data_IF_147900296425
#
_entry.id   IF_147900296425
#
_cell.length_a   1.000
_cell.length_b   1.000
_cell.length_c   1.000
_cell.angle_alpha   90.00
_cell.angle_beta   90.00
_cell.angle_gamma   90.00
#
_symmetry.space_group_name_H-M   'P 1'
#
loop_
_entity.id
_entity.type
_entity.pdbx_description
1 polymer ?
#
# COMPACT_ATOMS: atom_id res chain seq x y z
N UNK A 1 13.72 21.65 -0.89
CA UNK A 1 12.35 20.63 0.16
C UNK A 1 11.08 21.05 -0.41
N UNK A 2 10.45 20.95 -0.51
CA UNK A 2 9.03 21.41 -0.86
C UNK A 2 8.32 21.55 0.62
N UNK A 3 7.88 22.89 0.58
CA UNK A 3 7.38 23.32 2.07
C UNK A 3 5.67 22.81 2.19
N UNK A 4 4.97 22.14 0.97
CA UNK A 4 4.24 21.65 1.39
C UNK A 4 3.40 20.23 0.58
N UNK A 5 3.92 19.37 1.27
CA UNK A 5 3.65 17.90 0.96
C UNK A 5 2.32 17.34 1.00
N UNK A 6 1.39 16.67 0.22
CA UNK A 6 0.08 16.17 -0.11
C UNK A 6 0.63 14.82 -0.04
N UNK A 7 0.13 14.06 0.60
CA UNK A 7 0.18 12.15 0.73
C UNK A 7 -1.39 11.53 0.59
N UNK A 8 -1.05 10.79 -0.45
CA UNK A 8 -2.40 9.95 -0.23
C UNK A 8 -1.72 8.43 0.04
N UNK A 9 -2.90 7.78 0.91
CA UNK A 9 -2.72 6.87 1.51
C UNK A 9 -3.84 5.59 1.03
N UNK A 10 -3.90 4.68 0.42
CA UNK A 10 -5.06 3.84 -0.17
C UNK A 10 -5.13 2.83 0.80
N UNK A 11 -6.51 2.24 1.50
CA UNK A 11 -6.50 1.75 2.25
C UNK A 11 -5.91 2.00 3.98
N UNK A 12 -6.29 3.68 4.00
CA UNK A 12 -5.38 4.49 4.78
C UNK A 12 -6.32 4.10 6.45
N UNK A 13 -7.29 3.36 6.35
CA UNK A 13 -8.70 2.89 7.66
C UNK A 13 -7.69 1.13 7.90
N UNK A 14 -7.02 0.64 7.23
CA UNK A 14 -6.05 -0.71 7.35
C UNK A 14 -4.86 -0.08 9.23
N UNK A 15 -4.93 -1.14 9.67
CA UNK A 15 -4.06 -1.55 10.81
C UNK A 15 -2.82 -0.37 10.26
N UNK A 16 -2.03 -1.06 8.86
CA UNK A 16 -0.78 -0.24 8.90
C UNK A 16 -1.23 1.32 8.09
N UNK A 17 -2.02 1.28 7.77
CA UNK A 17 -2.22 2.64 7.64
C UNK A 17 -2.50 3.73 8.08
N UNK A 18 -3.28 3.26 9.40
CA UNK A 18 -3.33 4.43 10.26
C UNK A 18 -1.92 4.68 11.20
N UNK A 19 -0.98 3.50 11.38
CA UNK A 19 -0.07 3.63 12.10
C UNK A 19 1.17 4.75 11.29
N UNK A 20 1.05 4.05 9.86
CA UNK A 20 1.44 4.56 8.78
C UNK A 20 1.33 6.77 8.49
N UNK A 21 0.43 7.08 8.95
CA UNK A 21 -0.62 7.98 9.24
C UNK A 21 0.03 8.62 10.05
N UNK A 22 -0.36 8.39 11.61
CA UNK A 22 0.34 8.85 12.65
C UNK A 22 2.08 8.92 12.72
N UNK A 23 2.49 8.27 12.41
CA UNK A 23 4.15 8.57 12.38
C UNK A 23 4.58 9.40 11.39
N UNK A 24 3.77 9.97 10.08
CA UNK A 24 4.48 10.64 9.31
C UNK A 24 3.61 11.83 9.01
N UNK A 25 2.35 12.15 9.82
CA UNK A 25 1.70 12.89 10.06
C UNK A 25 2.31 14.45 9.84
N UNK A 26 3.46 14.85 10.62
CA UNK A 26 3.91 16.07 10.65
C UNK A 26 4.64 16.48 9.23
N UNK A 27 4.63 15.45 8.70
CA UNK A 27 5.72 15.54 7.24
C UNK A 27 4.60 16.04 6.45
N UNK A 28 3.23 16.08 6.23
CA UNK A 28 2.78 17.07 5.40
C UNK A 28 1.49 17.49 5.83
N UNK A 29 1.09 18.34 5.09
CA UNK A 29 -0.11 19.35 4.74
C UNK A 29 -1.33 19.01 4.73
N UNK A 30 -1.49 17.90 4.14
CA UNK A 30 -2.39 17.33 3.82
C UNK A 30 -2.49 15.76 3.14
N UNK A 31 -3.29 15.03 4.11
CA UNK A 31 -3.51 13.59 3.83
C UNK A 31 -4.61 13.08 3.53
N UNK A 32 -4.42 12.74 2.53
CA UNK A 32 -6.01 11.97 1.80
C UNK A 32 -5.58 10.08 2.40
N UNK A 33 -6.40 9.88 3.14
CA UNK A 33 -6.65 8.66 3.89
C UNK A 33 -8.05 7.65 3.68
N UNK A 34 -7.62 6.90 2.55
CA UNK A 34 -8.29 6.48 1.37
C UNK A 34 -9.05 5.29 2.36
N UNK A 35 -10.68 5.10 2.72
CA UNK A 35 -11.23 3.72 3.11
C UNK A 35 -12.22 3.65 2.49
N UNK A 36 -12.61 2.08 2.98
CA UNK A 36 -14.04 1.25 2.09
C UNK A 36 -15.38 1.01 3.15
N UNK A 37 -14.95 0.45 4.22
CA UNK A 37 -15.93 0.41 5.24
C UNK A 37 -15.66 0.53 6.83
N UNK A 38 -14.50 0.99 7.02
CA UNK A 38 -13.98 1.30 7.92
C UNK A 38 -13.79 3.18 8.60
N UNK A 39 -14.86 3.56 8.15
CA UNK A 39 -15.02 5.42 8.43
C UNK A 39 -14.41 5.53 9.79
N UNK A 40 -14.98 4.89 10.64
CA UNK A 40 -14.51 5.20 12.27
C UNK A 40 -12.97 5.22 12.56
N UNK A 41 -12.53 4.81 11.94
CA UNK A 41 -10.78 4.54 12.28
C UNK A 41 -10.41 5.86 11.39
N UNK A 42 -10.59 6.02 10.25
CA UNK A 42 -10.25 7.72 9.59
C UNK A 42 -10.44 8.59 10.33
N UNK A 43 -12.09 8.33 10.89
CA UNK A 43 -12.54 10.01 11.64
C UNK A 43 -11.56 9.83 13.08
N UNK A 44 -11.20 9.12 13.92
CA UNK A 44 -10.30 9.48 15.11
C UNK A 44 -9.26 9.72 14.48
N UNK A 45 -8.27 9.24 13.77
CA UNK A 45 -7.32 10.05 12.80
C UNK A 45 -7.42 11.82 12.83
N UNK A 46 -8.97 12.21 11.97
CA UNK A 46 -9.16 13.25 12.25
C UNK A 46 -9.64 14.05 13.14
N UNK A 47 -10.15 13.01 14.19
CA UNK A 47 -10.07 14.18 15.23
C UNK A 47 -8.90 13.91 16.25
N UNK A 48 -8.08 13.21 16.15
CA UNK A 48 -6.12 13.51 16.52
C UNK A 48 -5.80 14.31 15.77
N UNK A 49 -5.55 14.99 14.51
CA UNK A 49 -4.89 15.36 14.07
C UNK A 49 -5.65 16.80 13.09
N UNK A 50 -7.09 17.09 13.05
CA UNK A 50 -7.38 17.93 12.49
C UNK A 50 -7.72 17.97 10.42
N UNK A 51 -8.27 18.82 10.49
CA UNK A 51 -8.54 19.01 9.07
C UNK A 51 -6.92 18.55 7.69
N UNK A 52 -6.17 18.72 7.98
CA UNK A 52 -4.79 17.57 7.35
C UNK A 52 -5.21 16.53 7.31
N UNK A 53 -5.81 15.95 7.95
CA UNK A 53 -6.84 14.32 7.82
C UNK A 53 -8.04 14.33 6.91
N UNK A 54 -7.93 14.38 5.28
CA UNK A 54 -9.00 14.19 4.31
C UNK A 54 -9.59 12.81 3.86
N UNK A 55 -10.16 12.22 4.58
CA UNK A 55 -11.43 10.89 4.37
C UNK A 55 -11.97 10.66 3.01
N UNK A 56 -11.31 9.86 2.68
CA UNK A 56 -12.19 9.57 1.16
C UNK A 56 -12.43 8.22 1.06
N UNK A 57 -13.81 8.13 0.58
CA UNK A 57 -14.22 6.69 0.28
C UNK A 57 -14.16 6.09 -1.24
N UNK A 58 -14.26 4.55 -0.77
CA UNK A 58 -14.16 4.16 -2.59
C UNK A 58 -13.92 2.93 -2.03
N UNK A 59 -14.90 2.05 -3.09
CA UNK A 59 -15.12 0.49 -2.69
C UNK A 59 -14.12 -0.03 -4.06
N UNK A 60 -12.80 -0.46 -3.80
CA UNK A 60 -12.25 -0.33 -5.29
C UNK A 60 -12.32 -1.65 -6.11
N UNK A 61 -13.31 -2.08 -5.67
CA UNK A 61 -14.13 -3.24 -6.42
C UNK A 61 -14.55 -2.58 -7.55
N UNK A 62 -15.18 -1.17 -7.05
CA UNK A 62 -15.83 -0.94 -8.24
C UNK A 62 -15.20 0.57 -9.15
N UNK A 63 -15.00 0.31 -10.44
CA UNK A 63 -14.42 1.42 -10.83
C UNK A 63 -14.69 2.86 -10.73
N UNK A 64 -16.48 2.98 -11.04
CA UNK A 64 -16.79 4.23 -10.76
C UNK A 64 -16.54 5.04 -9.72
N UNK A 65 -16.34 4.00 -8.39
CA UNK A 65 -15.65 4.47 -6.97
C UNK A 65 -14.69 5.23 -7.36
N UNK A 66 -13.27 4.61 -7.65
CA UNK A 66 -12.56 5.11 -7.68
C UNK A 66 -12.20 6.38 -8.54
N UNK A 67 -12.81 6.56 -9.57
CA UNK A 67 -13.31 7.69 -10.76
C UNK A 67 -13.15 8.63 -9.77
N UNK A 68 -14.56 8.51 -8.58
CA UNK A 68 -15.12 9.34 -7.91
C UNK A 68 -13.88 9.96 -7.02
N UNK A 69 -13.30 9.27 -6.38
CA UNK A 69 -12.08 8.97 -5.36
C UNK A 69 -11.12 10.12 -6.55
N UNK A 70 -10.88 9.92 -7.51
CA UNK A 70 -9.47 10.50 -7.98
C UNK A 70 -10.25 12.33 -8.35
N UNK A 71 -11.79 12.10 -8.74
CA UNK A 71 -12.29 13.31 -9.29
C UNK A 71 -12.35 14.55 -7.66
N UNK A 72 -12.45 13.50 -6.78
CA UNK A 72 -12.68 14.37 -5.09
C UNK A 72 -11.34 14.77 -4.99
N UNK A 73 -10.42 13.83 -5.50
CA UNK A 73 -8.67 15.19 -5.05
C UNK A 73 -8.25 15.79 -6.10
N UNK A 74 -8.65 15.99 -7.49
CA UNK A 74 -8.63 16.51 -8.18
C UNK A 74 -9.71 18.17 -7.82
N UNK A 75 -10.42 18.14 -7.45
CA UNK A 75 -11.60 19.10 -7.30
C UNK A 75 -11.07 19.88 -6.02
N UNK A 76 -10.65 19.11 -5.74
CA UNK A 76 -10.00 20.06 -4.50
C UNK A 76 -8.58 20.67 -5.01
N UNK A 77 -7.75 20.59 -5.54
CA UNK A 77 -6.62 20.90 -6.44
C UNK A 77 -5.42 20.40 -5.33
N UNK A 78 -5.35 19.21 -4.21
CA UNK A 78 -4.38 18.99 -2.79
C UNK A 78 -4.29 17.77 -3.92
N UNK A 79 -3.46 18.10 -4.81
CA UNK A 79 -2.95 17.02 -5.72
C UNK A 79 -1.70 16.34 -4.67
N UNK A 80 -1.98 14.92 -4.50
CA UNK A 80 -0.90 13.89 -4.08
C UNK A 80 0.75 13.79 -4.70
N UNK A 81 1.81 14.45 -4.29
CA UNK A 81 3.23 14.07 -4.16
C UNK A 81 3.66 12.98 -3.63
N UNK A 82 3.10 12.49 -2.59
CA UNK A 82 3.60 11.14 -2.31
C UNK A 82 2.19 9.89 -2.36
N UNK A 83 2.41 9.14 -2.86
CA UNK A 83 0.98 7.62 -2.89
C UNK A 83 1.60 6.69 -2.18
N UNK A 84 0.98 6.15 -1.41
CA UNK A 84 1.07 4.50 -0.55
C UNK A 84 0.84 3.75 -1.02
N UNK A 85 0.17 2.92 -1.93
CA UNK A 85 -0.78 1.85 -2.26
C UNK A 85 -0.84 0.37 -0.75
N UNK A 86 -1.58 0.57 -0.06
CA UNK A 86 -1.76 -0.48 0.90
C UNK A 86 -3.00 -1.19 0.51
N UNK A 87 -4.12 -1.27 -0.48
CA UNK A 87 -5.27 -1.59 -0.63
C UNK A 87 -5.12 -2.57 -1.06
N UNK A 88 -5.44 -3.94 -0.41
CA UNK A 88 -6.03 -5.40 -0.90
C UNK A 88 -7.14 -5.87 0.06
N UNK A 89 -7.81 -6.97 -0.50
CA UNK A 89 -8.55 -7.78 0.34
C UNK A 89 -8.08 -9.02 0.85
N UNK A 90 -8.60 -9.68 1.63
CA UNK A 90 -7.89 -11.37 2.20
C UNK A 90 -8.21 -12.17 1.10
N UNK A 91 -7.59 -12.97 1.40
CA UNK A 91 -7.56 -14.33 -0.24
C UNK A 91 -8.07 -15.52 1.30
N UNK A 92 -8.93 -16.32 0.62
CA UNK A 92 -8.99 -17.90 0.87
C UNK A 92 -7.76 -18.26 0.48
N UNK A 93 -8.06 -19.42 1.78
CA UNK A 93 -6.54 -20.42 1.77
C UNK A 93 -7.35 -21.92 0.73
N UNK A 94 -7.31 -21.62 -0.32
CA UNK A 94 -7.86 -22.90 -1.09
C UNK A 94 -7.00 -23.98 -2.26
N UNK A 95 -7.03 -25.00 -2.13
CA UNK A 95 -6.00 -25.87 -3.44
C UNK A 95 -6.06 -25.01 -4.67
N UNK A 96 -5.39 -24.98 -5.50
CA UNK A 96 -5.29 -24.39 -7.01
C UNK A 96 -6.86 -24.50 -8.16
N UNK A 97 -6.63 -25.65 -7.93
CA UNK A 97 -8.49 -26.12 -8.40
C UNK A 97 -9.68 -25.63 -8.29
N UNK A 98 -9.66 -25.38 -6.82
CA UNK A 98 -10.91 -24.57 -6.09
C UNK A 98 -11.08 -23.15 -5.96
N UNK A 99 -10.26 -22.63 -6.82
CA UNK A 99 -10.10 -21.31 -7.29
C UNK A 99 -10.77 -20.86 -8.59
N UNK A 100 -12.25 -20.28 -8.45
CA UNK A 100 -13.11 -19.27 -9.39
C UNK A 100 -11.80 -18.14 -9.95
N UNK A 101 -12.21 -17.97 -10.95
CA UNK A 101 -11.46 -16.78 -12.24
C UNK A 101 -12.05 -15.80 -11.36
N UNK A 102 -13.14 -15.56 -10.90
CA UNK A 102 -13.75 -14.50 -10.58
C UNK A 102 -13.03 -13.95 -9.00
N UNK A 103 -12.23 -14.65 -8.08
CA UNK A 103 -11.54 -14.72 -6.99
C UNK A 103 -10.46 -14.12 -7.41
N UNK A 104 -9.65 -14.21 -8.88
CA UNK A 104 -8.45 -13.97 -9.10
C UNK A 104 -8.99 -12.05 -10.13
N UNK A 105 -9.88 -12.01 -10.14
CA UNK A 105 -10.87 -11.12 -10.78
C UNK A 105 -10.53 -9.30 -9.55
N UNK A 106 -11.29 -10.16 -8.31
CA UNK A 106 -11.58 -9.57 -7.06
C UNK A 106 -10.06 -9.23 -6.76
N UNK A 107 -9.51 -9.75 -6.85
CA UNK A 107 -8.48 -8.94 -6.17
C UNK A 107 -7.21 -8.48 -6.83
N UNK A 108 -7.20 -8.29 -8.43
CA UNK A 108 -6.73 -7.62 -9.80
C UNK A 108 -7.49 -6.33 -9.48
N UNK A 109 -9.12 -5.94 -9.14
CA UNK A 109 -10.11 -5.14 -9.16
C UNK A 109 -9.43 -4.45 -8.03
N UNK A 110 -9.06 -5.00 -6.77
CA UNK A 110 -9.27 -3.99 -5.32
C UNK A 110 -7.91 -3.53 -5.19
N UNK A 111 -6.67 -4.29 -6.42
CA UNK A 111 -5.02 -4.19 -6.00
C UNK A 111 -5.10 -3.55 -6.91
N UNK A 112 -4.98 -4.03 -7.83
CA UNK A 112 -3.69 -3.36 -9.21
C UNK A 112 -4.62 -2.21 -9.89
N UNK A 113 -6.38 -3.02 -10.45
CA UNK A 113 -6.96 -2.03 -11.23
C UNK A 113 -6.74 -0.31 -10.66
N UNK A 114 -7.05 -0.24 -9.26
CA UNK A 114 -7.17 1.42 -8.37
C UNK A 114 -5.94 1.81 -8.58
N UNK A 115 -4.68 0.91 -8.55
CA UNK A 115 -3.37 1.45 -8.81
C UNK A 115 -2.99 1.88 -9.56
N UNK A 116 -3.41 1.38 -10.82
CA UNK A 116 -2.97 1.80 -12.33
C UNK A 116 -4.05 3.02 -12.69
N UNK A 117 -5.10 2.86 -12.12
CA UNK A 117 -6.09 4.35 -12.65
C UNK A 117 -5.29 5.65 -11.58
N UNK A 118 -5.41 5.38 -10.34
CA UNK A 118 -4.53 6.60 -9.47
C UNK A 118 -3.65 6.74 -9.82
N UNK A 119 -2.16 6.14 -10.53
CA UNK A 119 -1.30 6.10 -11.10
C UNK A 119 -1.06 6.95 -11.95
N UNK A 120 -1.93 7.02 -13.14
CA UNK A 120 -1.91 7.19 -14.28
C UNK A 120 -2.87 8.49 -14.24
N UNK A 121 -3.49 8.92 -13.32
CA UNK A 121 -4.17 9.96 -13.29
C UNK A 121 -2.98 11.17 -12.42
N UNK A 122 -2.31 10.99 -11.58
CA UNK A 122 -1.35 11.72 -11.08
C UNK A 122 -0.09 11.66 -11.39
N UNK A 123 0.34 10.69 -11.66
CA UNK A 123 1.93 10.96 -12.11
C UNK A 123 2.35 11.76 -13.51
N UNK A 124 1.25 12.19 -14.25
CA UNK A 124 1.60 13.36 -15.00
C UNK A 124 2.01 14.64 -14.39
N UNK A 125 0.95 15.05 -13.50
CA UNK A 125 1.68 16.06 -12.40
C UNK A 125 2.62 16.02 -11.76
N UNK A 126 3.19 14.82 -11.27
CA UNK A 126 4.28 14.31 -10.52
C UNK A 126 5.56 14.63 -11.16
N UNK A 127 5.36 14.65 -12.61
CA UNK A 127 6.37 14.77 -13.81
C UNK A 127 6.60 15.84 -13.84
N UNK A 128 5.86 16.63 -14.09
CA UNK A 128 5.67 18.36 -14.46
C UNK A 128 6.38 18.83 -12.85
N UNK A 129 6.34 18.66 -12.00
CA UNK A 129 6.22 18.89 -11.27
C UNK A 129 8.43 18.66 -10.40
N UNK A 130 8.72 17.59 -11.45
CA UNK A 130 10.07 17.09 -11.22
C UNK A 130 9.74 16.28 -10.12
N UNK A 131 9.39 15.80 -9.01
CA UNK A 131 9.12 15.44 -7.93
C UNK A 131 7.87 14.36 -7.42
N UNK A 132 8.10 13.29 -6.99
CA UNK A 132 6.86 12.20 -6.29
C UNK A 132 7.81 11.46 -5.98
N UNK A 133 7.28 10.56 -4.76
CA UNK A 133 7.21 9.58 -4.31
C UNK A 133 6.22 8.16 -4.53
N UNK A 134 6.11 7.33 -4.92
CA UNK A 134 4.90 5.63 -4.60
C UNK A 134 5.68 4.82 -4.27
N UNK A 135 5.06 4.88 -2.88
CA UNK A 135 5.64 3.27 -2.33
C UNK A 135 4.14 2.08 -2.22
N UNK A 136 4.47 0.82 -2.91
CA UNK A 136 3.62 -0.29 -2.54
C UNK A 136 3.81 -0.99 -1.34
N UNK A 137 3.24 -1.74 -1.00
CA UNK A 137 2.68 -2.47 -0.05
C UNK A 137 3.07 -4.31 -0.66
N UNK A 138 3.74 -4.94 -0.99
CA UNK A 138 3.68 -6.02 -0.80
C UNK A 138 3.49 -7.58 -0.17
N UNK A 139 4.33 -7.91 -0.20
CA UNK A 139 4.55 -9.27 0.68
C UNK A 139 5.96 -9.87 0.35
N UNK A 140 6.58 -10.26 1.22
CA UNK A 140 7.85 -11.20 1.28
C UNK A 140 7.51 -12.42 -0.18
N UNK A 141 6.86 -13.13 -0.17
CA UNK A 141 6.47 -13.91 -1.06
C UNK A 141 6.78 -13.48 -2.78
N UNK A 142 6.69 -11.98 -2.87
CA UNK A 142 7.53 -11.93 -4.56
C UNK A 142 8.84 -11.81 -4.37
N UNK A 143 9.80 -12.08 -2.86
CA UNK A 143 11.39 -12.29 -3.30
C UNK A 143 11.38 -13.91 -2.63
N UNK A 144 10.97 -14.42 -2.30
CA UNK A 144 11.08 -15.53 -1.98
C UNK A 144 10.36 -17.15 -2.11
N UNK A 145 9.70 -17.83 -0.98
CA UNK A 145 8.89 -19.64 -1.39
C UNK A 145 7.78 -18.46 -1.24
N UNK A 146 6.82 -18.95 -2.14
CA UNK A 146 5.59 -18.99 -2.40
C UNK A 146 4.60 -19.58 -1.30
N UNK A 147 3.58 -19.41 -0.43
CA UNK A 147 2.95 -20.30 0.58
C UNK A 147 1.85 -20.78 -0.83
N UNK A 148 1.78 -22.21 0.36
CA UNK A 148 0.32 -23.25 -0.45
C UNK A 148 -0.73 -22.49 -0.59
N UNK A 149 -1.67 -22.47 -1.11
CA UNK A 149 -2.93 -22.06 -1.26
C UNK A 149 -3.65 -21.19 -1.03
N UNK A 150 -3.19 -19.65 -1.99
CA UNK A 150 -3.38 -18.44 -1.63
C UNK A 150 -2.86 -17.99 -2.91
N UNK A 151 -2.62 -18.78 -4.71
CA UNK A 151 -3.04 -18.47 -5.38
C UNK A 151 -3.21 -17.16 -6.57
N UNK A 152 -4.44 -16.66 -5.77
CA UNK A 152 -5.02 -15.07 -6.23
C UNK A 152 -4.33 -14.20 -5.78
N UNK A 153 -4.00 -14.40 -4.31
CA UNK A 153 -3.14 -12.97 -3.35
C UNK A 153 -1.83 -12.97 -4.32
N UNK A 154 -0.97 -14.29 -4.44
CA UNK A 154 0.61 -14.15 -4.89
C UNK A 154 0.15 -13.74 -6.48
N UNK A 155 -0.69 -14.36 -6.95
CA UNK A 155 -0.32 -13.10 -8.36
C UNK A 155 -0.70 -11.91 -8.31
N UNK A 156 -1.72 -11.48 -7.99
CA UNK A 156 -2.00 -9.72 -7.38
C UNK A 156 -0.69 -8.93 -7.18
N UNK A 157 0.00 -9.80 -5.96
CA UNK A 157 1.26 -9.30 -5.26
C UNK A 157 2.66 -8.94 -6.52
N UNK A 158 2.96 -10.19 -7.45
CA UNK A 158 3.52 -10.35 -8.75
C UNK A 158 2.92 -9.04 -9.46
N UNK A 159 1.76 -9.15 -10.02
CA UNK A 159 0.86 -7.82 -10.60
C UNK A 159 1.45 -6.77 -10.52
N UNK A 160 1.14 -6.31 -8.77
CA UNK A 160 1.84 -4.83 -8.39
C UNK A 160 3.47 -4.89 -8.53
N UNK A 161 4.19 -5.88 -8.34
CA UNK A 161 5.41 -6.31 -8.26
C UNK A 161 5.82 -5.61 -9.81
N UNK A 162 5.57 -6.20 -10.90
CA UNK A 162 5.77 -5.96 -12.01
C UNK A 162 5.49 -3.91 -12.70
N UNK A 163 4.56 -3.83 -11.87
CA UNK A 163 3.67 -2.56 -12.01
C UNK A 163 5.01 -1.55 -11.71
N UNK A 164 5.89 -1.97 -9.92
CA UNK A 164 6.39 -1.19 -9.45
C UNK A 164 7.59 -0.97 -10.50
N UNK A 165 8.05 -2.04 -11.01
CA UNK A 165 9.55 -2.18 -11.67
C UNK A 165 9.56 -1.20 -12.84
N UNK A 166 8.48 -1.33 -13.52
CA UNK A 166 8.14 -0.85 -14.92
C UNK A 166 8.05 0.48 -14.50
N UNK A 167 7.06 1.31 -13.33
CA UNK A 167 7.40 2.74 -13.05
C UNK A 167 8.35 3.40 -12.78
N UNK A 168 9.17 2.62 -11.90
CA UNK A 168 10.43 2.73 -11.27
C UNK A 168 11.47 3.30 -12.82
N UNK A 169 11.62 2.90 -13.81
CA UNK A 169 12.15 2.52 -14.69
C UNK A 169 11.72 4.01 -15.59
N UNK A 170 10.46 3.76 -15.69
CA UNK A 170 9.93 4.95 -16.65
C UNK A 170 9.92 6.64 -16.46
N UNK A 171 10.01 6.78 -15.13
CA UNK A 171 9.71 7.84 -14.19
C UNK A 171 10.66 8.25 -13.67
N UNK A 172 11.86 7.66 -13.07
CA UNK A 172 13.10 7.97 -12.15
C UNK A 172 13.92 9.56 -12.81
N UNK A 173 14.05 9.45 -14.07
CA UNK A 173 14.76 11.02 -14.97
C UNK A 173 13.54 11.74 -14.77
N UNK A 174 12.12 11.82 -14.07
CA UNK A 174 11.15 12.94 -13.98
C UNK A 174 11.22 12.71 -12.10
N UNK A 175 12.42 12.94 -11.82
CA UNK A 175 12.47 12.72 -10.00
C UNK A 175 11.59 12.19 -9.02
N UNK A 176 10.96 10.56 -10.20
CA UNK A 176 9.84 10.20 -9.15
C UNK A 176 10.51 9.22 -8.85
N UNK A 177 10.70 8.58 -7.25
CA UNK A 177 10.62 7.43 -7.23
C UNK A 177 9.61 6.40 -6.84
N UNK A 178 9.80 5.32 -7.15
CA UNK A 178 8.85 3.95 -7.33
C UNK A 178 9.35 2.81 -6.71
N UNK A 179 8.89 2.61 -5.39
CA UNK A 179 9.57 1.27 -4.74
C UNK A 179 8.29 0.47 -3.93
N UNK A 180 8.43 -0.74 -3.24
CA UNK A 180 8.11 -1.52 -2.11
C UNK A 180 8.63 -1.71 -1.42
N UNK A 181 7.30 -1.94 -0.52
CA UNK A 181 7.56 -2.33 1.28
C UNK A 181 7.39 -4.36 1.04
N UNK A 182 7.98 -4.72 1.36
CA UNK A 182 7.50 -6.60 1.51
C UNK A 182 7.52 -6.92 2.75
N UNK A 183 6.22 -6.60 3.96
CA UNK A 183 6.74 -7.38 4.74
C UNK A 183 6.21 -9.13 5.25
N UNK A 184 7.10 -9.68 6.14
CA UNK A 184 6.24 -11.21 6.13
C UNK A 184 4.81 -10.72 7.20
N UNK A 185 4.69 -11.99 7.42
CA UNK A 185 3.17 -12.05 8.34
C UNK A 185 3.43 -11.15 9.70
N UNK A 186 2.43 -10.06 9.01
CA UNK A 186 2.41 -9.43 10.54
C UNK A 186 0.97 -9.59 11.16
N UNK A 187 1.21 -9.50 12.45
CA UNK A 187 0.09 -9.28 13.40
C UNK A 187 -1.19 -8.35 13.19
N UNK A 188 -2.23 -8.51 12.80
CA UNK A 188 -2.82 -7.50 11.77
C UNK A 188 -4.49 -8.29 11.98
N UNK A 189 -5.24 -7.43 11.17
CA UNK A 189 -6.44 -7.94 11.19
C UNK A 189 -6.69 -8.41 9.88
N UNK A 190 -5.37 -8.37 8.98
CA UNK A 190 -5.47 -8.95 7.60
C UNK A 190 -5.47 -10.70 7.59
N UNK A 191 -4.92 -10.84 8.61
CA UNK A 191 -4.25 -11.89 9.01
C UNK A 191 -5.25 -13.42 9.65
N UNK A 192 -6.74 -12.43 10.07
CA UNK A 192 -7.37 -13.15 11.40
C UNK A 192 -8.36 -14.31 10.20
N UNK A 193 -8.01 -14.41 8.99
CA UNK A 193 -8.66 -16.03 8.24
C UNK A 193 -7.41 -17.14 8.49
N UNK A 194 -6.41 -16.40 8.72
CA UNK A 194 -4.92 -17.74 8.69
C UNK A 194 -5.17 -18.48 10.44
N UNK A 195 -5.27 -19.77 10.37
CA UNK A 195 -5.29 -20.68 11.10
C UNK A 195 -3.91 -20.17 12.10
N UNK A 196 -4.30 -20.41 13.58
CA UNK A 196 -3.21 -19.71 14.81
C UNK A 196 -1.92 -20.86 14.57
N UNK A 197 -2.53 -22.18 14.12
CA UNK A 197 -1.34 -22.86 14.29
C UNK A 197 -0.27 -22.28 13.15
N UNK A 198 -0.75 -22.21 11.85
CA UNK A 198 0.26 -21.04 10.75
C UNK A 198 0.68 -19.98 11.13
N UNK A 199 0.14 -19.36 11.79
CA UNK A 199 0.68 -17.68 12.58
C UNK A 199 1.92 -18.28 13.72
N UNK A 200 1.62 -19.56 14.75
CA UNK A 200 2.95 -19.62 15.60
C UNK A 200 3.99 -20.38 14.64
N UNK A 201 3.41 -21.47 13.52
CA UNK A 201 4.64 -22.10 13.00
C UNK A 201 5.48 -20.85 12.14
N UNK A 202 4.67 -19.52 11.53
CA UNK A 202 5.55 -18.76 10.77
C UNK A 202 6.44 -17.75 11.74
N UNK A 203 5.88 -17.74 13.05
CA UNK A 203 6.47 -16.97 13.98
C UNK A 203 7.86 -17.65 14.81
N UNK A 204 7.65 -19.19 14.87
CA UNK A 204 8.81 -19.78 15.32
C UNK A 204 10.04 -19.64 13.92
N UNK A 205 9.50 -20.20 12.83
CA UNK A 205 10.34 -20.07 11.64
C UNK A 205 11.14 -18.35 11.68
N UNK A 206 10.38 -18.00 11.80
CA UNK A 206 11.15 -16.18 11.61
C UNK A 206 12.47 -16.22 12.61
N UNK A 207 13.47 -15.49 11.99
CA UNK A 207 14.66 -15.18 12.64
C UNK A 207 14.67 -14.30 14.04
N UNK A 208 13.29 -13.90 14.51
CA UNK A 208 13.34 -12.82 15.60
C UNK A 208 12.31 -13.45 15.93
N UNK A 209 11.88 -14.92 15.96
CA UNK A 209 10.96 -15.72 16.96
C UNK A 209 9.15 -15.30 16.94
N UNK A 210 8.96 -14.46 16.32
CA UNK A 210 8.03 -13.65 16.48
C UNK A 210 7.17 -13.36 14.83
N UNK A 211 5.88 -13.07 14.43
CA UNK A 211 5.37 -12.26 13.58
C UNK A 211 5.90 -11.08 13.62
N UNK A 212 5.82 -9.99 12.56
CA UNK A 212 6.23 -9.01 12.56
C UNK A 212 4.96 -8.21 13.05
N UNK A 213 5.03 -6.89 14.07
CA UNK A 213 4.50 -5.92 14.24
C UNK A 213 4.29 -4.66 13.15
N UNK A 214 3.35 -3.90 13.71
CA UNK A 214 3.15 -2.47 12.57
C UNK A 214 4.24 -1.88 12.45
N UNK A 215 4.79 -1.66 13.78
CA UNK A 215 6.15 -0.92 14.33
C UNK A 215 7.47 -1.22 13.79
N UNK A 216 7.76 -2.73 13.02
CA UNK A 216 8.92 -3.47 12.19
C UNK A 216 8.11 -2.49 10.79
N UNK A 217 7.78 -2.36 10.52
CA UNK A 217 7.38 -2.09 9.02
C UNK A 217 7.08 -0.71 8.43
N UNK A 218 6.38 0.40 9.64
CA UNK A 218 6.21 1.73 9.00
C UNK A 218 7.62 2.37 8.87
N UNK A 219 8.49 2.08 10.15
CA UNK A 219 10.25 2.79 9.55
C UNK A 219 10.58 2.91 7.86
N UNK A 220 10.80 1.38 6.95
CA UNK A 220 10.60 1.48 6.19
C UNK A 220 9.88 2.34 5.26
N UNK A 221 8.91 2.25 5.27
CA UNK A 221 8.29 3.44 4.67
C UNK A 221 8.15 4.51 4.83
N UNK A 222 8.47 5.26 6.24
CA UNK A 222 8.90 6.53 6.44
C UNK A 222 10.07 7.05 5.70
N UNK A 223 11.27 6.06 5.65
CA UNK A 223 12.56 6.21 5.14
C UNK A 223 11.72 6.41 3.02
N UNK A 224 11.40 5.66 3.13
CA UNK A 224 11.11 5.91 1.78
C UNK A 224 9.87 6.89 0.87
N UNK A 225 9.70 7.19 1.92
CA UNK A 225 8.76 8.64 2.30
C UNK A 225 9.52 9.99 2.23
N UNK A 226 10.67 9.61 2.83
CA UNK A 226 11.91 10.92 2.79
C UNK A 226 12.92 11.36 1.99
N UNK A 227 13.36 12.46 2.34
CA UNK A 227 14.58 13.67 1.13
C UNK A 227 16.06 12.19 1.18
N UNK A 228 15.78 11.46 2.31
CA UNK A 228 16.99 10.50 2.44
C UNK A 228 16.33 9.13 1.04
N UNK A 229 15.79 8.56 0.93
CA UNK A 229 15.92 7.84 -0.31
C UNK A 229 15.54 8.47 -1.50
N UNK A 230 15.64 9.76 -2.04
CA UNK A 230 15.82 10.06 -3.43
C UNK A 230 16.81 9.17 -4.33
N UNK A 231 17.59 8.76 -4.01
CA UNK A 231 18.17 8.04 -4.94
C UNK A 231 17.59 6.72 -5.05
N UNK A 232 16.84 6.22 -4.11
CA UNK A 232 16.43 5.31 -4.01
C UNK A 232 15.18 4.55 -4.59
N UNK A 233 15.27 3.86 -5.82
CA UNK A 233 14.46 3.32 -6.84
C UNK A 233 13.92 2.01 -7.66
N UNK A 234 13.10 1.31 -7.67
CA UNK A 234 13.03 0.55 -8.03
C UNK A 234 13.12 -0.41 -7.60
N UNK A 235 13.50 -0.38 -5.91
CA UNK A 235 13.57 -1.62 -4.50
C UNK A 235 12.34 -1.64 -4.31
N UNK A 236 12.33 -3.45 -4.18
CA UNK A 236 11.69 -3.95 -3.05
C UNK A 236 12.30 -4.30 -1.88
N UNK A 237 12.19 -3.86 -0.80
CA UNK A 237 12.73 -3.73 0.76
C UNK A 237 11.38 -4.99 1.34
N UNK A 238 12.32 -6.07 1.83
CA UNK A 238 11.82 -7.17 1.96
C UNK A 238 11.74 -7.23 3.62
N UNK A 239 10.91 -7.39 4.53
CA UNK A 239 11.05 -7.34 5.86
C UNK A 239 10.66 -8.50 6.56
N UNK A 240 12.01 -9.14 7.22
CA UNK A 240 11.89 -10.52 7.85
C UNK A 240 11.38 -11.50 6.99
N UNK A 241 11.49 -11.48 5.74
CA UNK A 241 11.20 -12.57 4.28
C UNK A 241 12.52 -13.43 4.85
N UNK A 242 11.99 -14.93 4.64
CA UNK A 242 12.73 -16.16 4.39
C UNK A 242 13.49 -15.80 2.90
N UNK A 243 14.59 -15.95 3.22
CA UNK A 243 15.65 -16.31 2.07
C UNK A 243 15.04 -17.70 1.40
#
# INVERSE_FOLDING_TARGET
MKESKVLLVTGGSSSVGLGLIAEVEKEYTTIWAHYNNSSARVDELKARFGDKIRPVKADFSKEEEVVELINTISDFKLIPDHIVHLAAIKSENKKFHKFNWSEYQDMTDTSLKPAVMILKKFLPSLSKNNYGKVVFMLSSFVNGATPKYQSPYIVSKYALYGLMRNLAAEYIEKGITVNAVSPDMMETGFIDNIPDLVKAQNAENSPIKRNLKIEDVIPTFKYLLSDGADTVYGQNIVIMGKL
#
